data_IF_171046288740
#
_entry.id   IF_171046288740
#
_cell.length_a   1.000
_cell.length_b   1.000
_cell.length_c   1.000
_cell.angle_alpha   90.00
_cell.angle_beta   90.00
_cell.angle_gamma   90.00
#
_symmetry.space_group_name_H-M   'P 1'
#
loop_
_entity.id
_entity.type
_entity.pdbx_description
1 polymer ?
#
# COMPACT_ATOMS: atom_id res chain seq x y z
N UNK A 1 -19.37 7.12 -4.37
CA UNK A 1 -18.62 8.31 -4.43
C UNK A 1 -18.34 8.86 -5.60
N UNK A 2 -17.72 10.08 -5.67
CA UNK A 2 -17.99 11.04 -7.19
C UNK A 2 -16.50 10.26 -7.73
N UNK A 3 -16.54 9.93 -9.09
CA UNK A 3 -15.50 9.63 -10.33
C UNK A 3 -14.26 10.24 -9.37
N UNK A 4 -13.99 11.73 -9.21
CA UNK A 4 -13.20 12.84 -9.32
C UNK A 4 -12.65 12.19 -7.79
N UNK A 5 -12.92 11.73 -6.48
CA UNK A 5 -13.06 11.59 -5.08
C UNK A 5 -11.80 10.17 -5.04
N UNK A 6 -12.59 9.10 -6.09
CA UNK A 6 -12.03 8.46 -6.53
C UNK A 6 -10.47 7.91 -7.04
N UNK A 7 -10.26 8.94 -7.90
CA UNK A 7 -9.24 9.17 -8.81
C UNK A 7 -8.37 10.01 -7.33
N UNK A 8 -8.44 10.51 -6.84
CA UNK A 8 -7.58 11.66 -6.10
C UNK A 8 -7.43 10.38 -4.58
N UNK A 9 -8.51 9.70 -4.48
CA UNK A 9 -8.01 8.35 -3.26
C UNK A 9 -6.68 7.80 -3.89
N UNK A 10 -7.20 7.17 -5.12
CA UNK A 10 -5.88 6.19 -6.16
C UNK A 10 -4.57 6.59 -6.11
N UNK A 11 -4.68 8.16 -6.48
CA UNK A 11 -3.29 8.89 -6.70
C UNK A 11 -2.93 9.01 -5.48
N UNK A 12 -3.51 9.48 -4.22
CA UNK A 12 -3.35 9.69 -3.03
C UNK A 12 -2.04 8.06 -2.44
N UNK A 13 -2.93 7.40 -2.63
CA UNK A 13 -2.41 5.85 -2.22
C UNK A 13 -1.13 5.37 -3.05
N UNK A 14 -1.06 5.76 -4.62
CA UNK A 14 0.08 5.77 -4.91
C UNK A 14 1.25 5.92 -4.49
N UNK A 15 1.23 6.81 -3.74
CA UNK A 15 2.89 7.86 -3.46
C UNK A 15 3.57 7.03 -2.72
N UNK A 16 3.53 6.41 -1.99
CA UNK A 16 4.70 5.63 -1.19
C UNK A 16 4.91 4.64 -1.86
N UNK A 17 4.72 3.55 -2.93
CA UNK A 17 4.93 2.96 -3.86
C UNK A 17 5.89 3.92 -4.91
N UNK A 18 5.41 4.91 -5.15
CA UNK A 18 6.32 5.99 -6.29
C UNK A 18 7.29 6.23 -5.59
N UNK A 19 7.22 6.76 -4.38
CA UNK A 19 8.30 6.88 -3.96
C UNK A 19 9.34 5.83 -3.61
N UNK A 20 9.07 4.77 -3.41
CA UNK A 20 9.67 3.64 -3.52
C UNK A 20 10.40 2.82 -4.96
N UNK A 21 9.81 3.40 -5.91
CA UNK A 21 10.06 3.23 -7.22
C UNK A 21 11.06 4.02 -7.78
N UNK A 22 10.55 5.08 -7.81
CA UNK A 22 12.20 6.73 -7.51
C UNK A 22 13.33 5.98 -7.08
N UNK A 23 13.37 5.86 -6.02
CA UNK A 23 14.68 5.85 -4.95
C UNK A 23 14.85 4.41 -5.53
N UNK A 24 14.44 3.51 -5.83
CA UNK A 24 14.94 2.60 -6.66
C UNK A 24 15.47 2.69 -8.20
N UNK A 25 15.15 3.69 -8.50
CA UNK A 25 15.23 4.37 -9.97
C UNK A 25 16.31 5.11 -9.87
N UNK A 26 16.62 5.76 -9.00
CA UNK A 26 17.91 6.90 -8.70
C UNK A 26 18.90 5.87 -8.38
N UNK A 27 18.86 4.80 -8.03
CA UNK A 27 20.26 4.04 -7.90
C UNK A 27 20.70 2.92 -8.95
N UNK A 28 19.65 2.60 -9.80
CA UNK A 28 20.46 2.34 -10.63
C UNK A 28 20.89 2.92 -12.07
N UNK A 29 22.52 2.66 -12.49
CA UNK A 29 23.25 2.83 -13.65
C UNK A 29 22.55 2.17 -15.13
N UNK A 30 21.42 2.72 -15.59
CA UNK A 30 20.70 2.08 -16.85
C UNK A 30 19.67 1.53 -16.55
N UNK A 31 18.46 2.22 -15.70
CA UNK A 31 17.40 1.52 -15.71
C UNK A 31 16.48 0.86 -17.14
N UNK A 32 16.47 -0.42 -17.06
CA UNK A 32 16.20 -0.87 -18.31
C UNK A 32 14.58 -0.45 -18.40
N UNK A 33 13.65 -0.10 -19.42
CA UNK A 33 12.45 0.39 -19.56
C UNK A 33 11.21 -1.37 -18.72
N UNK A 34 12.03 -2.50 -18.91
CA UNK A 34 11.38 -3.96 -18.91
C UNK A 34 11.79 -4.13 -17.30
N UNK A 35 12.66 -3.46 -16.04
CA UNK A 35 12.50 -3.46 -14.86
C UNK A 35 11.52 -2.39 -14.20
N UNK A 36 11.76 -1.18 -14.70
CA UNK A 36 10.43 -0.14 -14.22
C UNK A 36 8.97 -1.02 -14.49
N UNK A 37 8.85 -1.59 -15.60
CA UNK A 37 7.35 -2.04 -15.75
C UNK A 37 7.38 -3.44 -14.95
N UNK A 38 8.49 -4.18 -14.36
CA UNK A 38 7.93 -4.82 -13.54
C UNK A 38 7.91 -4.70 -12.32
N UNK A 39 8.64 -3.26 -12.11
CA UNK A 39 8.65 -2.75 -10.79
C UNK A 39 7.32 -1.96 -9.96
N UNK A 40 6.76 -1.70 -11.45
CA UNK A 40 5.24 -1.05 -11.55
C UNK A 40 4.16 -1.86 -11.11
N UNK A 41 4.31 -3.17 -11.86
CA UNK A 41 3.31 -4.52 -12.04
C UNK A 41 3.39 -5.51 -10.34
N UNK A 42 4.75 -5.35 -10.09
CA UNK A 42 4.72 -6.16 -8.83
C UNK A 42 3.67 -4.73 -7.49
N UNK A 43 4.36 -3.82 -7.58
CA UNK A 43 3.79 -2.95 -6.54
C UNK A 43 2.13 -2.72 -7.16
N UNK A 44 1.72 -2.64 -8.27
CA UNK A 44 0.27 -2.18 -8.49
C UNK A 44 -0.40 -3.74 -8.39
N UNK A 45 -0.19 -5.27 -8.37
CA UNK A 45 -0.50 -6.00 -8.25
C UNK A 45 -0.83 -6.15 -6.57
N UNK A 46 -0.06 -5.54 -5.41
CA UNK A 46 -0.01 -5.66 -4.33
C UNK A 46 -0.71 -4.60 -4.20
N UNK A 47 -0.78 -3.56 -4.56
CA UNK A 47 -1.58 -2.51 -4.36
C UNK A 47 -3.30 -3.12 -4.67
N UNK A 48 -3.27 -3.57 -5.56
CA UNK A 48 -5.06 -4.25 -5.89
C UNK A 48 -5.45 -5.13 -5.11
N UNK A 49 -4.42 -5.92 -4.24
CA UNK A 49 -4.53 -7.19 -3.54
C UNK A 49 -5.08 -6.45 -2.13
N UNK A 50 -4.59 -5.68 -1.84
CA UNK A 50 -4.78 -4.76 -0.19
C UNK A 50 -6.01 -4.34 0.06
N UNK A 51 -6.26 -3.30 -0.58
CA UNK A 51 -7.57 -2.71 -0.71
C UNK A 51 -8.59 -3.93 -0.51
N UNK A 52 -8.31 -4.96 -1.08
CA UNK A 52 -9.72 -5.86 -1.17
C UNK A 52 -9.99 -7.16 0.32
N UNK A 53 -8.45 -6.79 0.71
CA UNK A 53 -8.37 -7.86 1.41
C UNK A 53 -8.70 -6.87 3.17
N UNK A 54 -8.34 -5.65 3.21
CA UNK A 54 -8.75 -4.50 3.91
C UNK A 54 -10.18 -4.77 4.11
N UNK A 55 -10.91 -4.35 2.81
CA UNK A 55 -12.52 -4.35 2.90
C UNK A 55 -13.15 -5.71 3.16
N UNK A 56 -12.79 -6.97 3.00
CA UNK A 56 -12.98 -8.42 3.36
C UNK A 56 -13.03 -8.04 4.89
N UNK A 57 -12.07 -7.80 5.94
CA UNK A 57 -11.74 -7.62 7.01
C UNK A 57 -12.48 -6.62 7.90
N UNK A 58 -12.68 -5.40 7.16
CA UNK A 58 -13.82 -4.31 7.37
C UNK A 58 -15.22 -4.53 7.37
N UNK A 59 -15.70 -5.73 7.09
CA UNK A 59 -17.00 -6.20 6.58
C UNK A 59 -17.27 -7.31 7.54
N UNK A 60 -16.15 -7.90 7.42
CA UNK A 60 -16.44 -8.77 8.73
C UNK A 60 -16.44 -8.12 10.15
N UNK A 61 -15.70 -6.85 10.51
CA UNK A 61 -15.61 -6.36 11.34
C UNK A 61 -17.07 -5.23 11.57
N UNK A 62 -17.67 -5.11 10.43
CA UNK A 62 -18.68 -4.46 11.09
C UNK A 62 -19.95 -4.88 11.16
N UNK A 63 -20.32 -6.62 10.68
CA UNK A 63 -20.83 -7.52 11.18
C UNK A 63 -20.86 -7.81 12.96
N UNK A 64 -19.64 -7.38 13.66
CA UNK A 64 -19.40 -7.50 15.02
C UNK A 64 -19.39 -6.13 15.69
N UNK A 65 -19.73 -4.94 14.46
CA UNK A 65 -19.44 -3.73 14.82
C UNK A 65 -20.79 -2.90 15.64
N UNK A 66 -22.16 -3.29 15.22
CA UNK A 66 -23.51 -2.87 15.41
C UNK A 66 -23.07 -1.95 16.40
N UNK A 67 -22.38 -1.64 17.46
CA UNK A 67 -22.70 -1.12 18.39
C UNK A 67 -21.30 -0.37 18.58
N UNK A 68 -20.34 -0.49 17.86
CA UNK A 68 -18.72 0.13 18.35
C UNK A 68 -17.79 0.56 17.10
N UNK A 69 -18.40 1.02 16.04
CA UNK A 69 -18.24 1.67 15.06
C UNK A 69 -16.83 2.58 15.15
N UNK A 70 -16.40 3.40 15.84
CA UNK A 70 -15.98 4.36 16.37
C UNK A 70 -14.31 4.13 16.69
N UNK A 71 -14.27 3.25 17.47
CA UNK A 71 -13.24 2.90 18.39
C UNK A 71 -12.60 1.70 17.62
N UNK A 72 -13.16 0.97 16.97
CA UNK A 72 -12.70 0.02 16.18
C UNK A 72 -11.41 0.57 15.22
N UNK A 73 -11.99 1.53 14.33
CA UNK A 73 -11.30 2.11 13.50
C UNK A 73 -9.75 3.25 14.17
N UNK A 74 -10.36 3.65 15.15
CA UNK A 74 -9.79 4.50 16.20
C UNK A 74 -8.52 3.44 16.65
N UNK A 75 -8.83 2.15 16.71
CA UNK A 75 -7.97 1.36 17.73
C UNK A 75 -6.98 0.78 16.42
N UNK A 76 -7.06 0.60 15.22
CA UNK A 76 -6.17 -0.14 14.04
C UNK A 76 -5.60 1.14 13.97
N UNK A 77 -5.61 2.25 13.42
CA UNK A 77 -5.60 3.40 12.84
C UNK A 77 -4.54 3.89 14.06
N UNK A 78 -4.31 3.97 15.50
CA UNK A 78 -3.37 4.04 16.35
C UNK A 78 -2.36 2.94 16.55
N UNK A 79 -2.50 1.82 16.03
CA UNK A 79 -1.94 0.92 16.13
C UNK A 79 -1.20 0.87 15.18
N UNK A 80 -1.21 1.03 13.93
CA UNK A 80 -0.85 1.10 12.40
C UNK A 80 0.21 2.47 13.06
N UNK A 81 -0.13 3.75 13.25
CA UNK A 81 0.46 5.00 13.38
C UNK A 81 1.58 4.57 13.99
N UNK A 82 1.20 3.73 15.12
CA UNK A 82 2.20 4.02 16.26
C UNK A 82 3.37 2.58 15.63
N UNK A 83 3.26 1.76 15.06
CA UNK A 83 4.12 0.82 14.21
C UNK A 83 5.01 1.54 13.28
N UNK A 84 4.40 2.49 12.39
CA UNK A 84 5.03 3.15 11.46
C UNK A 84 6.09 3.70 12.31
N UNK A 85 5.65 5.06 13.55
CA UNK A 85 6.57 5.21 14.45
C UNK A 85 7.51 4.91 14.57
N UNK A 86 7.35 3.07 14.65
CA UNK A 86 8.28 2.95 15.41
C UNK A 86 9.57 1.97 14.49
N UNK A 87 8.70 1.66 13.40
CA UNK A 87 9.66 0.99 12.00
C UNK A 87 10.66 2.67 11.81
N UNK A 88 9.73 3.90 11.58
CA UNK A 88 10.54 5.00 11.85
C UNK A 88 11.48 5.02 12.17
N UNK A 89 11.94 5.47 13.67
CA UNK A 89 12.63 5.57 14.70
C UNK A 89 13.95 4.66 14.81
N UNK A 90 13.24 3.26 14.69
CA UNK A 90 14.18 2.24 14.22
C UNK A 90 14.86 2.55 12.90
N UNK A 91 15.75 3.40 12.95
CA UNK A 91 17.19 3.17 12.18
C UNK A 91 17.36 1.69 11.65
N UNK A 92 17.34 0.88 10.49
CA UNK A 92 18.28 0.06 10.45
C UNK A 92 19.83 0.12 10.30
N UNK A 93 20.34 0.25 12.22
CA UNK A 93 22.00 -0.03 11.81
C UNK A 93 22.31 -1.07 11.33
N UNK A 94 21.58 -1.88 10.61
CA UNK A 94 22.46 -3.33 9.82
C UNK A 94 22.43 -3.42 9.01
N UNK A 95 22.08 -1.98 7.87
CA UNK A 95 22.34 -2.07 6.30
C UNK A 95 23.70 -2.19 6.07
N UNK A 96 24.51 -3.20 6.26
CA UNK A 96 25.05 -3.80 5.74
C UNK A 96 25.38 -3.39 4.23
N UNK A 97 26.46 -2.84 3.68
CA UNK A 97 26.61 -2.64 1.95
C UNK A 97 26.50 -4.14 1.35
N UNK A 98 25.55 -4.59 1.42
CA UNK A 98 25.29 -6.12 1.10
C UNK A 98 24.80 -6.38 -0.94
N UNK A 99 25.63 -5.70 -1.68
CA UNK A 99 25.78 -5.60 -3.32
C UNK A 99 24.34 -6.08 -4.24
N UNK A 100 24.50 -5.20 -4.90
CA UNK A 100 23.46 -4.83 -6.22
C UNK A 100 23.12 -6.20 -7.09
N UNK A 101 23.05 -7.21 -6.63
CA UNK A 101 23.05 -8.61 -7.45
C UNK A 101 21.54 -9.72 -7.49
N UNK A 102 21.19 -9.83 -6.27
CA UNK A 102 20.40 -10.99 -6.20
C UNK A 102 19.00 -10.83 -5.47
N UNK A 103 18.80 -9.85 -4.53
CA UNK A 103 17.88 -10.19 -3.85
C UNK A 103 16.91 -8.92 -4.24
N UNK A 104 17.21 -7.77 -5.38
CA UNK A 104 16.44 -7.08 -5.55
C UNK A 104 14.68 -7.01 -5.88
N UNK A 105 14.60 -8.63 -5.99
CA UNK A 105 12.61 -8.65 -5.77
C UNK A 105 12.41 -9.15 -4.70
N UNK A 106 12.87 -9.68 -3.80
CA UNK A 106 12.64 -9.67 -2.15
C UNK A 106 12.45 -8.69 -1.38
N UNK A 107 13.75 -7.56 -1.97
CA UNK A 107 13.78 -6.38 -1.35
C UNK A 107 12.10 -5.66 -1.87
N UNK A 108 12.29 -5.52 -3.23
CA UNK A 108 11.11 -5.00 -3.64
C UNK A 108 9.71 -5.54 -3.10
N UNK A 109 9.13 -6.66 -2.61
CA UNK A 109 8.19 -7.89 -2.33
C UNK A 109 8.04 -6.95 -0.72
N UNK A 110 8.97 -6.90 -0.23
CA UNK A 110 9.10 -6.55 1.35
C UNK A 110 8.40 -5.21 1.08
N UNK A 111 9.32 -4.08 0.52
CA UNK A 111 8.98 -3.11 0.40
C UNK A 111 7.31 -2.15 -0.07
N UNK A 112 6.89 -3.28 -1.06
CA UNK A 112 5.57 -3.57 -1.66
C UNK A 112 4.51 -3.57 -0.84
N UNK A 113 4.70 -4.70 -0.02
CA UNK A 113 4.24 -5.23 1.24
C UNK A 113 3.90 -4.36 1.78
N UNK A 114 5.07 -3.46 2.40
CA UNK A 114 5.22 -2.51 3.56
C UNK A 114 4.58 -1.25 3.53
N UNK A 115 4.39 -0.66 1.74
CA UNK A 115 3.67 0.28 2.02
C UNK A 115 2.42 0.10 1.77
N UNK A 116 1.78 -0.90 1.24
CA UNK A 116 1.02 -1.67 1.02
C UNK A 116 -0.54 -1.59 2.13
N UNK A 117 0.58 -1.39 2.99
CA UNK A 117 0.17 -1.27 4.81
C UNK A 117 -1.62 0.02 4.93
N UNK A 118 -1.38 0.93 4.25
CA UNK A 118 -1.90 1.83 4.20
C UNK A 118 -3.50 1.91 3.61
N UNK A 119 -2.73 1.68 2.19
CA UNK A 119 -4.02 0.70 1.22
C UNK A 119 -5.16 -0.05 1.94
N UNK A 120 -4.55 -1.23 2.75
CA UNK A 120 -5.22 -2.73 3.35
C UNK A 120 -6.11 -1.30 4.71
N UNK A 121 -5.45 -0.59 5.45
CA UNK A 121 -6.33 0.22 6.43
C UNK A 121 -7.53 0.96 5.48
N UNK A 122 -6.95 2.19 4.26
CA UNK A 122 -7.68 2.52 3.58
C UNK A 122 -9.27 1.59 3.46
N UNK A 123 -8.67 0.39 2.85
CA UNK A 123 -9.49 -0.63 2.43
C UNK A 123 -10.74 -0.99 3.47
N UNK A 124 -10.13 -1.20 4.67
CA UNK A 124 -11.41 -1.55 6.15
C UNK A 124 -12.38 -0.06 6.15
N UNK A 125 -11.45 0.96 5.57
CA UNK A 125 -12.27 2.36 5.40
C UNK A 125 -13.43 2.44 4.51
N UNK A 126 -13.27 1.88 3.31
CA UNK A 126 -14.12 1.70 2.34
C UNK A 126 -15.00 0.28 2.50
N UNK A 127 -14.91 -0.37 3.26
CA UNK A 127 -15.57 -1.29 3.68
C UNK A 127 -17.20 -0.52 4.53
N UNK A 128 -16.84 0.91 4.57
CA UNK A 128 -18.02 1.57 5.77
C UNK A 128 -18.44 2.68 4.49
N UNK A 129 -18.43 2.33 3.20
CA UNK A 129 -18.72 3.53 2.65
C UNK A 129 -19.35 2.70 1.01
N UNK A 130 -20.16 3.23 0.79
CA UNK A 130 -21.11 2.33 0.00
C UNK A 130 -20.35 2.78 -1.49
N UNK A 131 -19.59 1.60 -1.66
CA UNK A 131 -18.34 2.04 -2.65
C UNK A 131 -18.68 0.53 -3.77
N UNK A 132 -17.82 0.79 -4.46
CA UNK A 132 -17.76 -0.91 -5.52
C UNK A 132 -16.02 -0.81 -5.19
N UNK A 133 -15.98 -1.99 -4.51
CA UNK A 133 -14.62 -1.92 -3.81
C UNK A 133 -13.50 -2.87 -4.95
N UNK A 134 -14.10 -3.22 -6.18
CA UNK A 134 -13.52 -3.21 -7.35
C UNK A 134 -13.26 -2.62 -8.18
N UNK A 135 -14.16 -1.52 -8.44
CA UNK A 135 -13.67 -0.21 -8.94
C UNK A 135 -12.39 0.60 -8.48
N UNK A 136 -12.52 0.61 -6.76
CA UNK A 136 -11.88 1.45 -5.76
C UNK A 136 -9.96 0.48 -6.12
N UNK A 137 -9.78 -0.42 -5.56
CA UNK A 137 -9.17 -1.52 -5.83
C UNK A 137 -8.43 -1.68 -7.24
N UNK A 138 -8.93 -1.51 -8.36
CA UNK A 138 -8.31 -1.54 -9.54
C UNK A 138 -8.14 0.24 -9.79
N UNK A 139 -8.40 0.91 -9.46
CA UNK A 139 -8.46 2.41 -9.42
C UNK A 139 -6.81 2.43 -9.32
N UNK A 140 -6.45 2.13 -7.65
CA UNK A 140 -5.52 1.95 -6.64
C UNK A 140 -4.79 1.73 -7.50
N UNK A 141 -4.51 0.47 -7.93
CA UNK A 141 -3.85 -0.83 -8.52
C UNK A 141 -2.91 -0.31 -9.81
N UNK A 142 -4.26 0.29 -10.57
CA UNK A 142 -4.04 1.12 -12.37
C UNK A 142 -3.00 2.39 -12.14
N UNK A 143 -3.31 2.72 -10.87
CA UNK A 143 -2.45 4.25 -10.45
C UNK A 143 -1.03 4.23 -9.60
N UNK A 144 -0.99 2.96 -9.42
CA UNK A 144 0.58 2.81 -8.90
C UNK A 144 1.25 2.01 -9.72
N UNK A 145 0.57 1.30 -10.97
CA UNK A 145 1.31 0.57 -12.40
C UNK A 145 1.68 1.30 -13.28
N UNK A 146 1.06 2.82 -12.85
CA UNK A 146 1.72 3.90 -14.34
C UNK A 146 2.30 4.97 -13.61
#
# INVERSE_FOLDING_TARGET
MNPISLLFLALAMSTDAFAAALGKGASLHKPRFIEALRTGLIFGAIETITPVIGWGIGQVAARFAESWDHWIAFTLLLVLGLHMIYNGIKHDDDEEQEKPGQHSFWILAVTAFATSIDALAVGVGLAFVDVNIVIAALAIGLATTV
#
